data_IF_400115582038
#
_entry.id   IF_400115582038
#
_cell.length_a   1.000
_cell.length_b   1.000
_cell.length_c   1.000
_cell.angle_alpha   90.00
_cell.angle_beta   90.00
_cell.angle_gamma   90.00
#
_symmetry.space_group_name_H-M   'P 1'
#
loop_
_entity.id
_entity.type
_entity.pdbx_description
1 polymer ?
#
# COMPACT_ATOMS: atom_id res chain seq x y z
N UNK A 1 6.36 -1.14 0.69
CA UNK A 1 4.99 -2.39 0.51
C UNK A 1 4.81 -2.49 -0.96
N UNK A 2 4.39 -1.34 -1.21
CA UNK A 2 3.89 -1.04 -3.19
C UNK A 2 5.30 -1.41 -3.52
N UNK A 3 6.64 -1.22 -3.85
CA UNK A 3 7.61 -1.51 -4.62
C UNK A 3 7.82 -2.70 -4.41
N UNK A 4 7.89 -3.35 -3.43
CA UNK A 4 8.02 -4.79 -3.19
C UNK A 4 6.59 -5.89 -3.71
N UNK A 5 5.86 -5.81 -3.89
CA UNK A 5 4.65 -6.18 -4.48
C UNK A 5 4.72 -5.87 -6.27
N UNK A 6 5.24 -4.99 -6.91
CA UNK A 6 5.33 -4.33 -7.69
C UNK A 6 6.71 -5.22 -8.56
N UNK A 7 7.76 -5.57 -7.27
CA UNK A 7 8.82 -6.28 -8.12
C UNK A 7 9.92 -5.41 -8.35
N UNK A 8 9.62 -4.37 -7.55
CA UNK A 8 10.95 -3.02 -7.68
C UNK A 8 11.58 -2.98 -6.72
N UNK A 9 11.78 -3.55 -5.85
CA UNK A 9 12.25 -3.91 -4.19
C UNK A 9 12.28 -5.60 -4.04
N UNK A 10 13.41 -5.83 -4.67
CA UNK A 10 13.72 -7.62 -5.01
C UNK A 10 15.11 -7.69 -4.34
N UNK A 11 15.14 -9.22 -3.72
CA UNK A 11 16.25 -9.65 -3.25
C UNK A 11 17.67 -9.11 -4.50
N UNK A 12 17.34 -9.51 -5.37
CA UNK A 12 18.26 -9.24 -6.37
C UNK A 12 18.75 -7.63 -6.70
N UNK A 13 17.97 -6.79 -6.39
CA UNK A 13 17.84 -5.38 -6.13
C UNK A 13 18.98 -5.10 -4.77
N UNK A 14 18.24 -6.00 -3.77
CA UNK A 14 19.06 -5.26 -2.34
C UNK A 14 20.26 -6.02 -2.90
N UNK A 15 20.99 -7.15 -3.05
CA UNK A 15 22.50 -7.44 -3.43
C UNK A 15 23.38 -7.12 -4.06
N UNK A 16 22.66 -6.52 -5.42
CA UNK A 16 23.33 -5.00 -6.60
C UNK A 16 23.93 -4.76 -5.67
N UNK A 17 22.94 -3.58 -4.81
CA UNK A 17 22.79 -1.83 -4.27
C UNK A 17 24.08 -2.83 -2.59
N UNK A 18 24.26 -3.59 -2.26
CA UNK A 18 25.38 -4.14 -1.40
C UNK A 18 26.78 -4.26 -2.07
N UNK A 19 26.59 -4.80 -3.10
CA UNK A 19 27.86 -5.02 -4.12
C UNK A 19 28.17 -3.49 -4.61
N UNK A 20 27.26 -2.82 -5.19
CA UNK A 20 27.82 -1.68 -5.92
C UNK A 20 28.45 -0.54 -4.37
N UNK A 21 28.15 -0.71 -3.34
CA UNK A 21 28.33 0.07 -2.26
C UNK A 21 29.19 -0.34 -1.45
N UNK A 22 29.80 -1.63 -1.88
CA UNK A 22 31.00 -2.44 -1.01
C UNK A 22 30.79 -2.26 0.91
N UNK A 23 29.06 -2.90 0.71
CA UNK A 23 28.69 -2.60 2.20
C UNK A 23 29.16 -3.45 3.08
N UNK A 24 29.75 -4.74 2.44
CA UNK A 24 30.26 -5.86 3.30
C UNK A 24 31.95 -5.50 3.80
N UNK A 25 32.77 -4.05 3.34
CA UNK A 25 33.95 -4.10 3.35
C UNK A 25 33.30 -2.95 4.41
N UNK A 26 32.43 -2.18 4.37
CA UNK A 26 32.14 -1.07 5.52
C UNK A 26 31.82 -1.77 6.61
N UNK A 27 31.28 -2.56 7.16
CA UNK A 27 31.06 -3.65 8.75
C UNK A 27 31.57 -4.91 8.88
N UNK A 28 31.89 -5.21 10.07
CA UNK A 28 32.11 -6.88 10.75
C UNK A 28 31.25 -7.48 10.76
N UNK A 29 30.18 -7.45 9.98
CA UNK A 29 28.57 -8.60 9.97
C UNK A 29 28.30 -8.28 8.86
N UNK A 30 27.64 -9.75 8.14
CA UNK A 30 26.67 -9.97 6.88
C UNK A 30 25.16 -9.61 8.03
N UNK A 31 24.96 -8.62 8.07
CA UNK A 31 23.00 -8.86 8.84
C UNK A 31 22.49 -7.38 8.15
N UNK A 32 21.64 -7.63 7.77
CA UNK A 32 20.22 -6.51 7.11
C UNK A 32 19.24 -6.56 7.64
N UNK A 33 19.03 -5.09 8.23
CA UNK A 33 17.35 -5.08 8.66
C UNK A 33 16.40 -4.74 7.73
N UNK A 34 15.87 -5.48 7.37
CA UNK A 34 14.65 -5.41 6.23
C UNK A 34 13.46 -4.58 6.86
N UNK A 35 13.02 -3.49 5.78
CA UNK A 35 10.96 -3.13 6.32
C UNK A 35 10.07 -4.49 6.10
N UNK A 36 9.73 -4.80 7.48
CA UNK A 36 8.53 -5.29 7.48
C UNK A 36 7.61 -5.44 6.22
N UNK A 37 6.91 -4.91 5.72
CA UNK A 37 6.20 -5.03 4.55
C UNK A 37 7.30 -5.15 2.93
N UNK A 38 7.98 -5.59 3.36
CA UNK A 38 9.05 -5.69 1.79
C UNK A 38 9.00 -7.54 1.80
N UNK A 39 8.38 -8.05 2.84
CA UNK A 39 8.38 -9.43 2.25
C UNK A 39 7.97 -10.30 1.16
N UNK A 40 7.04 -9.23 0.69
CA UNK A 40 6.51 -9.92 -0.74
C UNK A 40 7.63 -9.75 -2.34
N UNK A 41 8.65 -9.13 -1.88
CA UNK A 41 9.58 -9.00 -2.50
C UNK A 41 10.95 -9.11 -2.35
N UNK A 42 11.12 -9.05 -1.07
CA UNK A 42 12.80 -9.93 -0.54
C UNK A 42 12.60 -10.62 0.23
N UNK A 43 13.33 -12.14 -0.26
CA UNK A 43 13.34 -13.22 0.43
C UNK A 43 14.92 -13.46 1.37
N UNK A 44 14.25 -13.35 2.35
CA UNK A 44 15.53 -13.85 3.97
C UNK A 44 16.61 -15.37 3.02
N UNK A 45 15.79 -16.13 2.03
CA UNK A 45 16.19 -16.98 1.95
C UNK A 45 17.26 -17.11 1.05
N UNK A 46 16.76 -16.25 -0.19
CA UNK A 46 18.06 -16.30 -1.13
C UNK A 46 19.35 -15.21 -0.72
N UNK A 47 18.53 -13.90 0.03
CA UNK A 47 19.88 -13.26 0.63
C UNK A 47 20.55 -13.90 1.49
N UNK A 48 20.65 -15.68 2.07
CA UNK A 48 21.34 -16.16 2.93
C UNK A 48 22.24 -16.96 1.89
N UNK A 49 21.63 -17.62 1.06
CA UNK A 49 22.32 -18.26 -0.33
C UNK A 49 23.64 -17.05 -0.69
N UNK A 50 23.39 -15.71 -0.63
CA UNK A 50 24.44 -15.05 -1.00
C UNK A 50 25.28 -14.54 0.22
N UNK A 51 25.34 -15.08 1.38
CA UNK A 51 26.12 -14.87 2.54
C UNK A 51 25.71 -13.33 3.68
N UNK A 52 24.15 -13.14 3.27
CA UNK A 52 23.51 -12.46 3.49
C UNK A 52 22.54 -12.87 4.88
N UNK A 53 22.29 -12.36 6.26
CA UNK A 53 21.26 -12.61 6.94
C UNK A 53 20.17 -11.29 6.51
N UNK A 54 19.32 -11.31 6.51
CA UNK A 54 18.49 -10.45 6.19
C UNK A 54 17.22 -10.52 7.60
N UNK A 55 17.17 -9.95 7.94
CA UNK A 55 15.86 -9.98 9.20
C UNK A 55 14.97 -8.50 8.94
N UNK A 56 13.83 -8.61 9.29
CA UNK A 56 12.47 -8.13 8.87
C UNK A 56 12.59 -7.57 10.45
N UNK A 57 12.98 -6.40 10.25
CA UNK A 57 12.48 -4.83 11.33
C UNK A 57 11.00 -4.68 11.54
N UNK A 58 10.36 -3.64 12.24
CA UNK A 58 9.12 -3.48 13.15
C UNK A 58 8.60 -2.92 11.73
N UNK A 59 7.40 -2.55 11.72
CA UNK A 59 6.66 -2.28 10.35
C UNK A 59 7.07 -0.61 10.46
N UNK A 60 6.83 0.27 11.52
CA UNK A 60 7.07 1.48 12.12
C UNK A 60 8.31 1.57 12.18
N UNK A 61 9.15 2.96 11.85
CA UNK A 61 10.37 3.13 12.15
C UNK A 61 10.98 3.95 13.24
N UNK A 62 9.42 4.43 13.83
CA UNK A 62 9.76 5.03 15.39
C UNK A 62 10.05 3.39 16.10
N UNK A 63 10.27 2.51 16.38
CA UNK A 63 9.78 1.39 16.87
C UNK A 63 11.29 1.04 16.51
N UNK A 64 12.10 1.35 15.70
CA UNK A 64 13.49 1.09 15.14
C UNK A 64 14.23 0.95 16.36
N UNK A 65 14.64 2.07 17.13
CA UNK A 65 15.17 2.21 18.54
C UNK A 65 15.02 1.03 19.68
N UNK A 66 13.75 0.53 20.13
CA UNK A 66 13.48 -0.27 20.62
C UNK A 66 13.89 -1.59 20.16
N UNK A 67 13.29 -1.85 18.93
CA UNK A 67 13.97 -3.31 17.99
C UNK A 67 15.19 -3.79 18.35
N UNK A 68 16.17 -2.26 18.00
CA UNK A 68 17.39 -2.64 18.45
C UNK A 68 17.71 -3.14 19.67
N UNK A 69 17.05 -2.19 21.25
CA UNK A 69 17.37 -2.47 22.19
C UNK A 69 16.94 -3.96 22.32
N UNK A 70 16.29 -4.55 21.87
CA UNK A 70 15.41 -6.29 22.15
C UNK A 70 16.46 -6.80 21.61
N UNK A 71 17.71 -6.80 21.03
CA UNK A 71 18.28 -7.77 20.26
C UNK A 71 18.16 -8.38 18.88
N UNK A 72 17.31 -7.03 18.38
CA UNK A 72 16.57 -7.45 17.04
C UNK A 72 15.26 -8.39 17.36
N UNK A 73 14.55 -8.40 18.56
CA UNK A 73 13.49 -8.84 18.82
C UNK A 73 12.24 -7.92 18.43
N UNK A 74 10.84 -8.43 17.42
CA UNK A 74 10.02 -7.73 17.83
C UNK A 74 8.66 -7.98 18.86
N UNK A 75 8.58 -7.56 19.51
CA UNK A 75 7.34 -7.21 20.34
C UNK A 75 6.34 -7.49 19.33
N UNK A 76 4.68 -7.92 19.44
CA UNK A 76 3.48 -8.02 18.71
C UNK A 76 2.90 -6.90 18.25
N UNK A 77 3.57 -5.78 18.83
CA UNK A 77 3.00 -4.54 18.74
C UNK A 77 3.43 -4.14 17.56
N UNK A 78 4.85 -4.33 17.06
CA UNK A 78 5.63 -3.60 16.03
C UNK A 78 5.53 -4.68 14.49
N UNK A 79 5.24 -5.45 14.77
CA UNK A 79 4.60 -6.78 13.67
C UNK A 79 3.06 -6.07 13.09
N UNK A 80 2.11 -5.28 13.87
CA UNK A 80 0.51 -4.95 13.28
C UNK A 80 1.17 -3.34 12.72
N UNK A 81 0.74 -4.01 11.72
CA UNK A 81 0.34 -2.39 10.88
C UNK A 81 -0.99 -1.77 11.35
N UNK A 82 -1.26 -1.12 11.89
CA UNK A 82 -2.31 -0.27 12.18
C UNK A 82 -2.74 0.10 11.06
N UNK A 83 -3.94 -0.42 10.44
CA UNK A 83 -4.63 0.15 9.32
C UNK A 83 -6.22 1.16 9.88
N UNK A 84 -6.01 1.72 10.77
CA UNK A 84 -7.10 2.47 11.16
C UNK A 84 -8.32 3.67 10.39
N UNK A 85 -9.18 4.23 10.99
CA UNK A 85 -9.49 4.99 10.07
C UNK A 85 -8.82 6.08 8.86
N UNK A 86 -7.63 6.77 9.68
CA UNK A 86 -6.63 7.64 9.53
C UNK A 86 -6.22 7.59 7.87
N UNK A 87 -5.22 6.12 8.49
CA UNK A 87 -5.16 5.36 6.90
C UNK A 87 -5.72 5.25 6.14
N UNK A 88 -6.79 4.90 6.36
CA UNK A 88 -7.80 4.55 5.13
C UNK A 88 -8.44 5.71 4.44
N UNK A 89 -8.39 7.07 5.32
CA UNK A 89 -8.68 8.11 4.31
C UNK A 89 -7.63 8.89 3.90
N UNK A 90 -6.07 8.52 4.08
CA UNK A 90 -5.50 8.55 3.05
C UNK A 90 -5.11 7.90 1.97
N UNK A 91 -5.37 6.90 2.01
CA UNK A 91 -5.52 6.31 0.93
C UNK A 91 -6.80 6.44 0.38
N UNK A 92 -7.70 6.87 0.84
CA UNK A 92 -9.04 7.25 0.32
C UNK A 92 -8.71 8.37 -0.49
N UNK A 93 -7.89 9.34 -0.02
CA UNK A 93 -7.65 10.66 -0.83
C UNK A 93 -6.66 10.43 -1.69
N UNK A 94 -5.32 9.89 -1.57
CA UNK A 94 -4.59 9.10 -2.52
C UNK A 94 -4.91 8.51 -3.67
N UNK A 95 -6.55 8.01 -3.61
CA UNK A 95 -6.88 6.84 -4.75
C UNK A 95 -7.84 8.17 -5.69
N UNK A 96 -8.67 8.87 -4.45
CA UNK A 96 -9.23 10.31 -5.33
C UNK A 96 -8.70 10.75 -6.51
N UNK A 97 -7.78 11.23 -6.06
CA UNK A 97 -6.81 12.13 -6.86
C UNK A 97 -6.22 10.98 -8.02
N UNK A 98 -6.12 10.11 -7.71
CA UNK A 98 -4.97 9.30 -8.89
C UNK A 98 -6.10 9.09 -10.16
N UNK A 99 -7.43 8.47 -9.42
CA UNK A 99 -8.24 8.13 -10.44
C UNK A 99 -9.02 9.27 -11.25
N UNK A 100 -9.18 10.20 -10.42
CA UNK A 100 -9.67 11.86 -11.30
C UNK A 100 -8.59 11.98 -11.94
N UNK A 101 -7.21 12.42 -12.44
CA UNK A 101 -6.25 12.21 -13.21
C UNK A 101 -6.74 11.54 -14.25
N UNK A 102 -6.68 9.93 -14.04
CA UNK A 102 -6.94 9.08 -14.91
C UNK A 102 -8.40 9.20 -15.79
N UNK A 103 -9.53 9.93 -14.98
CA UNK A 103 -10.68 10.23 -15.90
C UNK A 103 -10.98 10.86 -16.42
N UNK A 104 -9.91 12.18 -16.06
CA UNK A 104 -10.36 13.73 -16.55
C UNK A 104 -10.79 14.40 -17.77
N UNK A 105 -9.99 13.40 -18.71
CA UNK A 105 -10.50 13.20 -20.20
C UNK A 105 -11.80 12.76 -20.79
N UNK A 106 -12.20 11.71 -20.28
CA UNK A 106 -13.30 10.83 -20.44
C UNK A 106 -14.66 11.90 -19.96
N UNK A 107 -14.03 12.49 -18.60
CA UNK A 107 -14.85 12.93 -17.72
C UNK A 107 -15.38 14.33 -18.95
N UNK A 108 -14.35 15.00 -19.73
CA UNK A 108 -14.53 16.40 -20.58
C UNK A 108 -15.21 15.87 -21.77
N UNK A 109 -14.71 14.73 -21.94
CA UNK A 109 -15.16 13.97 -23.30
C UNK A 109 -16.50 13.79 -23.24
N UNK A 110 -17.01 12.96 -22.62
CA UNK A 110 -18.77 12.73 -22.36
C UNK A 110 -19.42 13.03 -21.58
N UNK A 111 -19.42 14.01 -20.71
CA UNK A 111 -19.98 14.52 -19.58
C UNK A 111 -19.63 16.17 -19.25
N UNK A 112 -18.94 17.29 -20.02
CA UNK A 112 -18.47 18.24 -19.94
C UNK A 112 -19.42 19.39 -19.31
N UNK A 113 -20.75 19.33 -19.83
CA UNK A 113 -21.64 19.95 -18.98
C UNK A 113 -21.42 19.75 -17.59
N UNK A 114 -21.32 18.38 -17.25
CA UNK A 114 -21.65 17.54 -15.78
C UNK A 114 -20.40 16.82 -14.90
N UNK A 115 -19.23 17.62 -15.14
CA UNK A 115 -18.01 17.58 -15.66
C UNK A 115 -17.35 17.58 -13.40
N UNK A 116 -18.05 18.56 -12.67
CA UNK A 116 -17.96 18.45 -11.33
C UNK A 116 -18.76 17.30 -11.05
N UNK A 117 -20.02 16.99 -11.33
CA UNK A 117 -20.27 15.73 -10.41
C UNK A 117 -19.19 14.67 -11.51
N UNK A 118 -18.69 14.42 -12.47
CA UNK A 118 -17.78 13.25 -12.65
C UNK A 118 -17.16 13.25 -11.85
N UNK A 119 -16.30 14.20 -11.50
CA UNK A 119 -15.38 14.19 -10.14
C UNK A 119 -15.75 13.73 -9.39
N UNK A 120 -17.42 14.85 -8.95
CA UNK A 120 -17.44 13.97 -7.04
C UNK A 120 -18.07 12.56 -7.26
N UNK A 121 -18.63 11.95 -8.06
CA UNK A 121 -18.70 10.40 -8.19
C UNK A 121 -17.18 9.76 -8.37
N UNK A 122 -16.30 10.22 -8.78
CA UNK A 122 -14.93 9.71 -8.46
C UNK A 122 -14.66 9.11 -7.83
N UNK A 123 -14.47 10.48 -6.72
CA UNK A 123 -13.84 10.95 -5.14
C UNK A 123 -15.21 9.93 -4.20
N UNK A 124 -16.41 9.98 -4.45
CA UNK A 124 -17.26 9.10 -4.06
C UNK A 124 -16.79 7.36 -3.88
N UNK A 125 -16.86 7.36 -5.31
CA UNK A 125 -16.60 5.65 -5.27
C UNK A 125 -15.21 5.68 -4.84
N UNK A 126 -14.00 6.39 -4.44
CA UNK A 126 -13.06 6.49 -4.05
C UNK A 126 -13.00 6.00 -2.73
N UNK A 127 -13.67 7.03 -1.74
CA UNK A 127 -14.05 7.18 -0.44
C UNK A 127 -14.80 5.70 0.33
N UNK A 128 -15.85 5.61 -0.51
CA UNK A 128 -16.81 4.72 -0.29
C UNK A 128 -15.68 3.33 -0.25
N UNK A 129 -15.18 2.68 -1.24
CA UNK A 129 -14.24 1.64 -1.39
C UNK A 129 -13.29 1.93 0.47
N UNK A 130 -12.59 2.73 -0.11
CA UNK A 130 -11.36 2.59 1.30
C UNK A 130 -12.28 2.71 2.89
N UNK A 131 -13.47 3.05 2.72
CA UNK A 131 -13.61 3.37 4.68
C UNK A 131 -14.29 2.48 5.06
N UNK A 132 -15.53 1.72 3.63
CA UNK A 132 -16.89 1.04 3.93
C UNK A 132 -16.65 0.02 3.30
N UNK A 133 -15.93 -0.82 2.67
CA UNK A 133 -15.77 -1.57 2.03
C UNK A 133 -15.46 -3.05 3.10
N UNK A 134 -15.08 -2.45 4.31
CA UNK A 134 -14.73 -3.65 5.23
C UNK A 134 -16.23 -4.06 5.63
N UNK A 135 -16.86 -3.43 5.51
CA UNK A 135 -18.17 -4.03 6.59
C UNK A 135 -19.22 -4.30 5.25
N UNK A 136 -18.89 -4.48 4.01
CA UNK A 136 -19.44 -5.04 2.85
C UNK A 136 -18.88 -6.76 2.67
N UNK A 137 -20.18 -7.76 3.07
CA UNK A 137 -19.46 -8.78 3.48
C UNK A 137 -19.37 -9.53 2.11
N UNK A 138 -19.15 -9.24 1.37
CA UNK A 138 -18.79 -9.53 0.04
C UNK A 138 -17.06 -9.93 -0.23
N UNK A 139 -17.12 -11.27 -0.57
CA UNK A 139 -15.40 -11.56 -1.03
C UNK A 139 -15.06 -10.62 -2.02
N UNK A 140 -15.64 -10.55 -3.21
CA UNK A 140 -15.20 -10.04 -4.90
C UNK A 140 -15.70 -8.81 -4.63
N UNK A 141 -14.48 -7.44 -4.98
CA UNK A 141 -14.32 -6.43 -5.11
C UNK A 141 -15.04 -6.15 -5.92
N UNK A 142 -16.00 -6.43 -7.35
CA UNK A 142 -16.47 -6.49 -8.05
C UNK A 142 -18.26 -5.73 -7.50
N UNK A 143 -18.21 -6.99 -6.56
CA UNK A 143 -19.48 -7.34 -6.01
C UNK A 143 -19.77 -5.99 -4.93
N UNK A 144 -18.96 -5.43 -4.25
CA UNK A 144 -18.77 -4.37 -3.40
C UNK A 144 -18.93 -3.26 -3.90
N UNK A 145 -17.92 -2.92 -5.48
CA UNK A 145 -17.84 -1.73 -6.04
C UNK A 145 -19.95 -1.76 -6.41
N UNK A 146 -20.15 -2.57 -7.21
CA UNK A 146 -21.35 -2.91 -7.21
C UNK A 146 -22.61 -2.27 -6.64
N UNK A 147 -22.41 -3.01 -5.05
CA UNK A 147 -23.46 -2.71 -4.07
C UNK A 147 -23.11 -0.87 -3.54
N UNK A 148 -21.95 -0.95 -3.64
CA UNK A 148 -21.36 1.02 -3.85
C UNK A 148 -22.36 1.70 -4.43
N UNK A 149 -21.98 1.82 -5.56
CA UNK A 149 -22.89 1.84 -6.97
C UNK A 149 -24.57 2.63 -6.72
N UNK A 150 -25.29 1.40 -6.29
CA UNK A 150 -26.39 1.83 -5.84
C UNK A 150 -27.45 2.86 -5.34
N UNK A 151 -26.73 3.92 -4.42
CA UNK A 151 -27.16 4.59 -3.86
C UNK A 151 -27.15 6.11 -5.24
N UNK A 152 -26.23 5.99 -5.64
CA UNK A 152 -26.54 6.69 -7.09
C UNK A 152 -27.38 6.53 -7.92
N UNK A 153 -27.33 5.28 -8.33
CA UNK A 153 -28.76 4.85 -9.18
C UNK A 153 -29.95 5.02 -8.51
N UNK A 154 -30.54 5.08 -7.35
CA UNK A 154 -31.34 5.32 -6.87
C UNK A 154 -31.75 6.66 -6.71
N UNK A 155 -31.10 7.83 -6.51
CA UNK A 155 -30.64 9.22 -6.98
C UNK A 155 -31.33 9.71 -7.81
N UNK A 156 -30.62 9.16 -8.91
CA UNK A 156 -30.91 9.16 -10.29
C UNK A 156 -31.91 9.19 -10.82
N UNK A 157 -32.89 7.77 -10.65
CA UNK A 157 -33.82 7.46 -10.60
C UNK A 157 -35.07 8.50 -10.49
N UNK A 158 -34.68 8.60 -9.38
CA UNK A 158 -36.04 9.84 -8.44
C UNK A 158 -36.02 11.15 -8.60
N UNK A 159 -34.87 11.50 -9.66
CA UNK A 159 -34.87 12.69 -9.83
C UNK A 159 -34.85 13.32 -10.82
N UNK A 160 -35.77 12.08 -12.13
CA UNK A 160 -36.49 11.98 -13.29
C UNK A 160 -38.14 12.00 -12.83
#
# INVERSE_FOLDING_TARGET
>A
WCAAAEGVFTTDIVLSHLKVYNVGELVNHKRLILPQLSVAGVKRKELKEHGWEGIYGPVYFTDLKEFLNNGLTKNKDMQALEYGYWERFKMGLSHAVFCTLVCIIPIFLFASDWWIQGIGLVWYFAFSMQLIEHFIPFERLLYKGLALSLPILVLTLTSI
#
